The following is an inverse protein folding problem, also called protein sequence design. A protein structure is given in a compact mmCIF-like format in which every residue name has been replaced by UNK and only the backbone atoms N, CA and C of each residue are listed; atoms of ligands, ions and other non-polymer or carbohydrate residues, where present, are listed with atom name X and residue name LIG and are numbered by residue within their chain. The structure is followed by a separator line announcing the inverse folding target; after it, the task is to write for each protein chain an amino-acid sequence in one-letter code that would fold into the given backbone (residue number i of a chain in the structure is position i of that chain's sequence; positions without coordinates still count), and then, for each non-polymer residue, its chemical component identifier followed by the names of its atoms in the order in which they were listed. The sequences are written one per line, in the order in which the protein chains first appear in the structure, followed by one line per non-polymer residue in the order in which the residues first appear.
data_IF_214066268463
#
_entry.id   IF_214066268463
#
_cell.length_a   1.000
_cell.length_b   1.000
_cell.length_c   1.000
_cell.angle_alpha   90.00
_cell.angle_beta   90.00
_cell.angle_gamma   90.00
#
_symmetry.space_group_name_H-M   'P 1'
#
loop_
_entity.id
_entity.type
_entity.pdbx_description
1 polymer ?
#
# COMPACT_ATOMS: atom_id res chain seq x y z
N UNK A 1 -10.46 16.24 5.67
CA UNK A 1 -11.23 15.97 4.37
C UNK A 1 -11.03 15.25 3.38
N UNK A 2 -11.51 13.97 3.27
CA UNK A 2 -11.68 13.05 2.37
C UNK A 2 -12.55 13.15 1.45
N UNK A 3 -12.03 13.21 -0.04
CA UNK A 3 -13.24 13.09 -1.00
C UNK A 3 -12.79 11.67 -1.59
N UNK A 4 -13.53 10.54 -1.32
CA UNK A 4 -13.60 9.63 -2.33
C UNK A 4 -14.45 9.98 -3.44
N UNK A 5 -13.87 9.82 -4.74
CA UNK A 5 -14.57 9.63 -5.91
C UNK A 5 -15.29 7.89 -6.31
N UNK A 6 -16.28 7.36 -6.30
CA UNK A 6 -16.71 6.29 -6.92
C UNK A 6 -17.52 6.85 -8.15
N UNK A 7 -16.50 5.92 -9.61
CA UNK A 7 -17.06 5.92 -10.44
C UNK A 7 -17.65 4.72 -11.00
N UNK A 8 -19.24 4.45 -11.08
CA UNK A 8 -19.75 3.46 -11.59
C UNK A 8 -19.74 3.31 -13.22
N UNK A 9 -18.85 2.90 -13.52
CA UNK A 9 -19.44 1.70 -14.84
C UNK A 9 -20.28 0.78 -14.71
N UNK A 10 -21.50 1.66 -15.73
CA UNK A 10 -22.34 0.45 -16.16
C UNK A 10 -22.47 0.16 -17.57
N UNK A 11 -22.38 -1.13 -17.94
CA UNK A 11 -21.91 -2.24 -19.00
C UNK A 11 -23.62 -2.63 -19.30
N UNK A 12 -23.88 -2.00 -20.08
CA UNK A 12 -25.00 -2.58 -21.07
C UNK A 12 -24.59 -3.95 -21.66
N UNK A 13 -25.12 -5.02 -21.63
CA UNK A 13 -25.03 -5.87 -22.84
C UNK A 13 -26.77 -6.32 -23.61
N UNK A 14 -26.95 -5.83 -25.19
CA UNK A 14 -27.50 -6.35 -25.70
C UNK A 14 -28.42 -7.54 -24.91
N UNK A 15 -29.60 -7.69 -25.53
CA UNK A 15 -29.93 -9.09 -25.96
C UNK A 15 -30.58 -9.49 -27.47
N UNK A 16 -29.93 -10.80 -27.90
CA UNK A 16 -30.23 -11.64 -28.86
C UNK A 16 -31.35 -12.10 -29.15
N UNK A 17 -32.09 -11.37 -30.20
CA UNK A 17 -33.60 -11.91 -30.41
C UNK A 17 -33.39 -13.13 -31.39
N UNK A 18 -33.48 -14.74 -31.28
CA UNK A 18 -33.90 -15.10 -32.12
C UNK A 18 -35.56 -15.60 -32.06
N UNK A 19 -36.09 -15.74 -33.12
CA UNK A 19 -37.73 -16.00 -33.29
C UNK A 19 -38.19 -17.38 -33.31
N UNK A 20 -39.14 -18.14 -32.77
CA UNK A 20 -39.29 -19.22 -32.98
C UNK A 20 -41.28 -19.33 -33.14
N UNK A 21 -41.40 -20.11 -34.02
CA UNK A 21 -42.66 -19.91 -34.53
C UNK A 21 -43.80 -20.24 -33.77
N UNK A 22 -45.24 -19.50 -34.03
CA UNK A 22 -46.34 -20.36 -33.81
C UNK A 22 -46.84 -21.47 -34.35
N UNK A 23 -46.90 -22.36 -33.36
CA UNK A 23 -48.17 -23.00 -33.55
C UNK A 23 -49.42 -23.77 -32.98
N UNK A 24 -50.36 -23.17 -33.51
CA UNK A 24 -51.16 -22.95 -33.27
C UNK A 24 -52.20 -24.63 -32.97
N UNK A 25 -52.30 -24.57 -31.70
CA UNK A 25 -52.94 -25.94 -30.83
C UNK A 25 -53.92 -26.03 -29.73
N UNK A 26 -54.58 -26.51 -29.60
CA UNK A 26 -56.29 -26.02 -29.47
C UNK A 26 -56.38 -25.89 -28.02
N UNK A 27 -57.26 -24.80 -28.16
CA UNK A 27 -58.04 -24.47 -26.21
C UNK A 27 -58.39 -25.69 -25.41
N UNK A 28 -57.81 -25.94 -24.57
CA UNK A 28 -57.88 -26.64 -23.45
C UNK A 28 -58.29 -25.51 -22.49
N UNK A 29 -59.38 -25.83 -21.74
CA UNK A 29 -60.18 -25.32 -20.64
C UNK A 29 -58.99 -25.17 -19.32
N UNK A 30 -58.58 -23.88 -18.85
CA UNK A 30 -57.88 -23.62 -17.94
C UNK A 30 -58.03 -24.87 -16.63
N UNK A 31 -57.09 -25.69 -16.42
CA UNK A 31 -56.57 -26.12 -14.95
C UNK A 31 -56.53 -25.29 -14.33
N UNK A 32 -57.01 -24.99 -12.71
CA UNK A 32 -57.21 -24.50 -11.93
C UNK A 32 -55.86 -23.99 -11.90
N UNK A 33 -55.08 -22.82 -11.52
CA UNK A 33 -53.88 -22.45 -11.57
C UNK A 33 -53.53 -23.30 -9.90
N UNK A 34 -52.96 -24.33 -10.03
CA UNK A 34 -52.25 -25.18 -8.97
C UNK A 34 -50.88 -23.99 -8.35
N UNK A 35 -51.39 -22.82 -7.85
CA UNK A 35 -50.05 -22.42 -7.06
C UNK A 35 -48.71 -22.85 -7.20
N UNK A 36 -47.81 -22.08 -7.92
CA UNK A 36 -46.76 -22.84 -7.97
C UNK A 36 -46.10 -22.60 -6.07
N UNK A 37 -46.17 -23.51 -5.62
CA UNK A 37 -45.09 -23.62 -4.20
C UNK A 37 -44.09 -22.83 -4.73
N UNK A 38 -43.51 -22.20 -4.14
CA UNK A 38 -42.21 -21.25 -4.70
C UNK A 38 -40.84 -22.60 -3.97
N UNK A 39 -40.21 -22.92 -5.17
CA UNK A 39 -38.96 -23.95 -4.58
C UNK A 39 -38.98 -23.41 -2.98
N UNK A 40 -38.45 -24.35 -2.31
CA UNK A 40 -38.10 -23.90 -0.94
C UNK A 40 -36.84 -23.45 -0.32
N UNK A 41 -36.58 -22.24 -0.44
CA UNK A 41 -36.17 -21.36 0.44
C UNK A 41 -35.02 -22.00 1.35
N UNK A 42 -33.82 -22.74 0.83
CA UNK A 42 -33.13 -23.19 1.52
C UNK A 42 -32.43 -22.29 2.60
N UNK A 43 -33.07 -22.48 3.48
CA UNK A 43 -32.79 -20.94 5.12
C UNK A 43 -31.69 -21.74 5.28
N UNK A 44 -30.33 -20.83 4.56
CA UNK A 44 -29.57 -21.18 5.21
C UNK A 44 -29.03 -20.67 6.89
N UNK A 45 -28.51 -21.88 7.66
CA UNK A 45 -28.50 -22.25 9.31
C UNK A 45 -27.16 -21.00 9.73
N UNK A 46 -27.23 -19.51 9.27
CA UNK A 46 -26.21 -18.69 9.93
C UNK A 46 -25.39 -19.12 11.36
N UNK A 47 -26.40 -19.36 12.05
CA UNK A 47 -25.48 -19.80 13.64
C UNK A 47 -24.50 -21.12 13.28
N UNK A 48 -25.26 -21.66 13.08
CA UNK A 48 -23.89 -22.75 12.31
C UNK A 48 -22.97 -22.16 11.42
N UNK A 49 -23.09 -21.72 10.54
CA UNK A 49 -21.76 -21.52 9.86
C UNK A 49 -21.29 -20.75 10.39
N UNK A 50 -21.71 -19.27 10.98
CA UNK A 50 -21.04 -18.25 11.92
C UNK A 50 -20.09 -19.12 12.94
N UNK A 51 -20.22 -20.26 13.99
CA UNK A 51 -20.10 -21.08 14.51
C UNK A 51 -18.89 -22.15 14.21
N UNK A 52 -18.96 -22.27 13.21
CA UNK A 52 -17.88 -22.77 12.14
C UNK A 52 -16.69 -21.99 11.34
N UNK A 53 -17.32 -21.24 10.92
CA UNK A 53 -16.16 -20.34 10.96
C UNK A 53 -15.05 -19.38 11.88
N UNK A 54 -15.78 -19.09 13.14
CA UNK A 54 -14.67 -18.85 14.22
C UNK A 54 -14.33 -19.89 14.95
N UNK A 55 -14.61 -21.32 14.52
CA UNK A 55 -13.75 -22.36 14.73
C UNK A 55 -11.82 -22.54 13.73
N UNK A 56 -12.95 -22.25 12.79
CA UNK A 56 -11.66 -22.04 11.87
C UNK A 56 -10.53 -20.99 12.31
N UNK A 57 -11.16 -19.64 12.18
CA UNK A 57 -10.49 -18.58 12.80
C UNK A 57 -9.38 -18.73 14.23
N UNK A 58 -9.95 -19.94 15.22
CA UNK A 58 -9.67 -19.84 16.22
C UNK A 58 -8.48 -20.89 16.21
N UNK A 59 -8.44 -21.69 15.41
CA UNK A 59 -7.40 -22.65 14.78
C UNK A 59 -6.07 -21.64 13.82
N UNK A 60 -6.76 -21.13 12.86
CA UNK A 60 -5.87 -20.41 12.32
C UNK A 60 -4.92 -19.63 13.53
N UNK A 61 -5.32 -18.64 14.55
CA UNK A 61 -5.32 -17.83 15.35
C UNK A 61 -3.95 -18.79 16.32
N UNK A 62 -3.98 -19.86 16.15
CA UNK A 62 -2.89 -20.85 17.64
C UNK A 62 -1.77 -20.91 16.97
N UNK A 63 -1.58 -20.98 15.01
CA UNK A 63 -0.40 -21.55 14.45
C UNK A 63 0.24 -20.36 13.65
N UNK A 64 -0.11 -18.82 14.26
CA UNK A 64 0.36 -17.49 13.53
C UNK A 64 1.05 -16.95 13.29
N UNK A 65 1.79 -16.86 12.53
CA UNK A 65 3.45 -16.32 12.45
C UNK A 65 3.00 -15.14 12.23
N UNK A 66 3.86 -14.43 12.60
CA UNK A 66 3.47 -12.67 12.10
C UNK A 66 2.90 -11.51 10.88
N UNK A 67 3.53 -12.89 9.68
CA UNK A 67 2.55 -12.31 8.58
C UNK A 67 1.13 -12.80 8.01
N UNK A 68 0.74 -13.58 9.30
CA UNK A 68 -0.95 -14.78 8.93
C UNK A 68 -1.68 -13.97 9.60
N UNK A 69 -1.53 -12.58 10.59
CA UNK A 69 -2.44 -12.55 11.66
C UNK A 69 -3.55 -11.54 10.51
N UNK A 70 -3.14 -10.87 9.30
CA UNK A 70 -4.02 -10.37 8.34
C UNK A 70 -5.32 -11.16 8.18
N UNK A 71 -5.03 -12.56 7.84
CA UNK A 71 -5.59 -13.20 7.30
C UNK A 71 -6.50 -13.89 8.35
N UNK A 72 -6.15 -14.28 9.63
CA UNK A 72 -7.02 -14.46 10.79
C UNK A 72 -8.01 -13.47 11.31
N UNK A 73 -7.73 -12.43 11.40
CA UNK A 73 -8.73 -11.26 11.42
C UNK A 73 -9.36 -11.01 10.34
N UNK A 74 -9.45 -11.35 9.07
CA UNK A 74 -10.62 -11.61 8.13
C UNK A 74 -11.36 -12.52 8.62
N UNK A 75 -10.96 -14.08 9.02
CA UNK A 75 -11.75 -15.00 9.28
C UNK A 75 -12.57 -14.58 10.31
N UNK A 76 -11.87 -13.68 11.28
CA UNK A 76 -13.28 -13.86 12.52
C UNK A 76 -13.67 -12.92 12.03
N UNK A 77 -14.04 -12.10 10.87
CA UNK A 77 -15.00 -10.96 10.37
C UNK A 77 -15.63 -11.35 9.64
N UNK A 78 -15.30 -12.63 9.03
CA UNK A 78 -16.08 -13.51 8.08
C UNK A 78 -17.37 -13.79 8.85
N UNK A 79 -16.87 -14.57 9.51
CA UNK A 79 -17.40 -15.47 11.03
C UNK A 79 -18.45 -14.50 11.64
N UNK A 80 -18.21 -13.50 11.94
CA UNK A 80 -19.13 -12.19 12.92
C UNK A 80 -20.07 -11.82 12.09
N UNK A 81 -19.48 -11.34 10.35
CA UNK A 81 -20.79 -11.32 9.22
C UNK A 81 -21.61 -12.82 9.34
N UNK A 82 -21.06 -13.89 9.20
CA UNK A 82 -22.55 -15.29 9.15
C UNK A 82 -23.03 -14.93 10.41
N UNK A 83 -22.99 -14.83 11.47
CA UNK A 83 -23.37 -14.79 12.77
C UNK A 83 -24.98 -13.06 13.09
N UNK A 84 -24.08 -12.27 12.17
CA UNK A 84 -24.88 -10.99 12.63
C UNK A 84 -26.28 -11.23 11.15
N UNK A 85 -25.96 -12.64 10.62
CA UNK A 85 -27.32 -12.49 9.43
C UNK A 85 -28.40 -13.55 9.94
N UNK A 86 -28.46 -13.61 11.30
CA UNK A 86 -29.11 -14.43 12.38
C UNK A 86 -30.25 -13.39 12.85
N UNK A 87 -32.01 -14.04 12.22
CA UNK A 87 -32.75 -13.22 12.71
C UNK A 87 -33.24 -12.75 13.62
N UNK A 88 -33.80 -11.88 14.42
CA UNK A 88 -33.99 -11.51 15.93
C UNK A 88 -35.21 -12.19 16.74
N UNK A 89 -35.83 -13.04 15.51
CA UNK A 89 -36.84 -14.00 15.92
C UNK A 89 -36.69 -15.26 15.46
N UNK A 90 -35.20 -15.40 15.75
CA UNK A 90 -34.78 -17.11 15.54
C UNK A 90 -34.32 -17.55 17.10
N UNK A 91 -35.01 -18.98 17.45
CA UNK A 91 -35.00 -18.91 18.97
C UNK A 91 -33.36 -18.79 19.74
N UNK A 92 -32.39 -19.12 18.75
CA UNK A 92 -30.74 -18.78 18.82
C UNK A 92 -29.96 -17.46 19.13
N UNK A 93 -31.12 -16.92 18.58
CA UNK A 93 -30.60 -14.88 18.04
C UNK A 93 -29.75 -14.78 19.51
N UNK A 94 -30.03 -14.86 20.57
CA UNK A 94 -29.13 -14.19 22.09
C UNK A 94 -27.89 -15.19 21.80
N UNK A 95 -27.96 -16.10 21.42
CA UNK A 95 -26.38 -17.17 21.40
C UNK A 95 -25.70 -16.57 20.19
N UNK A 96 -26.36 -15.77 19.24
CA UNK A 96 -25.63 -15.54 18.48
C UNK A 96 -24.86 -14.37 18.39
N UNK A 97 -26.03 -13.40 19.00
CA UNK A 97 -25.22 -12.25 19.52
C UNK A 97 -24.34 -12.40 20.26
N UNK A 98 -24.42 -13.51 21.41
CA UNK A 98 -23.24 -13.58 22.61
C UNK A 98 -22.14 -14.17 22.00
N UNK A 99 -21.78 -14.94 20.78
CA UNK A 99 -20.80 -15.21 19.82
C UNK A 99 -19.88 -14.11 19.07
N UNK A 100 -21.28 -12.95 18.62
CA UNK A 100 -20.47 -11.95 17.65
C UNK A 100 -20.14 -10.97 19.17
N UNK A 101 -19.95 -11.21 19.79
CA UNK A 101 -19.57 -10.31 21.49
C UNK A 101 -17.61 -11.02 21.63
N UNK A 102 -18.00 -12.60 21.84
CA UNK A 102 -16.96 -12.95 21.72
C UNK A 102 -15.80 -12.54 20.77
N UNK A 103 -16.48 -12.71 19.23
CA UNK A 103 -15.43 -13.00 17.91
C UNK A 103 -14.90 -11.81 17.71
N UNK A 104 -15.56 -10.25 18.24
CA UNK A 104 -14.83 -8.76 18.18
C UNK A 104 -14.23 -8.89 18.62
N UNK A 105 -13.73 -9.22 19.85
CA UNK A 105 -12.80 -9.21 20.67
C UNK A 105 -11.63 -10.07 20.11
N UNK A 106 -11.49 -11.36 19.42
CA UNK A 106 -10.54 -12.35 19.02
C UNK A 106 -10.23 -11.10 17.58
N UNK A 107 -11.32 -10.91 16.84
CA UNK A 107 -10.85 -10.09 15.66
C UNK A 107 -10.20 -8.83 16.14
N UNK A 108 -10.20 -8.26 16.80
CA UNK A 108 -9.38 -6.86 17.71
C UNK A 108 -8.02 -7.16 17.97
N UNK A 109 -8.37 -8.79 18.49
CA UNK A 109 -6.74 -9.08 19.12
C UNK A 109 -5.86 -9.14 17.53
N UNK A 110 -6.33 -9.98 16.66
CA UNK A 110 -5.94 -10.81 15.65
C UNK A 110 -5.54 -9.11 14.19
N UNK A 111 -6.39 -8.16 14.46
CA UNK A 111 -6.13 -6.83 13.85
C UNK A 111 -5.12 -6.15 14.10
N UNK A 112 -4.77 -6.14 15.62
CA UNK A 112 -3.65 -5.57 16.72
C UNK A 112 -1.96 -5.93 16.02
N UNK A 113 -2.48 -7.38 16.02
CA UNK A 113 -0.90 -8.33 15.28
C UNK A 113 -0.65 -7.70 14.41
N UNK A 114 -1.47 -7.72 13.10
CA UNK A 114 -1.38 -7.48 11.91
C UNK A 114 -1.25 -6.11 11.52
N UNK A 115 -1.67 -5.17 12.38
CA UNK A 115 -0.72 -3.65 12.49
C UNK A 115 0.01 -3.27 12.79
N UNK A 116 0.40 -3.84 14.07
CA UNK A 116 2.12 -4.10 14.75
C UNK A 116 2.80 -4.58 13.50
N UNK A 117 2.77 -5.78 12.80
CA UNK A 117 3.41 -6.36 11.89
C UNK A 117 4.33 -5.06 10.73
N UNK A 118 2.49 -4.64 9.79
CA UNK A 118 3.00 -3.83 9.04
C UNK A 118 3.20 -2.65 9.38
N UNK A 119 3.29 -1.99 10.58
CA UNK A 119 4.02 -1.16 11.42
C UNK A 119 5.92 -1.59 11.27
N UNK A 120 6.08 -2.61 11.44
CA UNK A 120 7.32 -3.17 11.70
C UNK A 120 8.02 -3.23 10.28
N UNK A 121 7.35 -4.28 9.47
CA UNK A 121 7.62 -4.01 8.23
C UNK A 121 8.06 -2.43 7.47
N UNK A 122 7.27 -1.64 7.72
CA UNK A 122 7.10 -0.56 6.94
C UNK A 122 8.49 0.99 7.86
N UNK A 123 8.97 0.08 9.02
CA UNK A 123 9.66 1.14 9.45
C UNK A 123 11.34 0.15 8.75
N UNK A 124 10.95 -1.29 8.59
CA UNK A 124 12.57 -1.61 8.13
C UNK A 124 12.74 -1.23 7.13
N UNK A 125 11.43 -0.78 5.99
CA UNK A 125 11.70 -0.53 4.73
C UNK A 125 11.79 1.03 4.38
N UNK A 126 11.65 1.86 5.56
CA UNK A 126 12.03 3.19 6.06
C UNK A 126 13.26 3.27 6.10
N UNK A 127 14.05 2.41 7.12
CA UNK A 127 15.44 2.26 7.68
C UNK A 127 16.35 2.09 6.59
N UNK A 128 16.27 0.73 5.61
CA UNK A 128 16.63 0.49 4.40
C UNK A 128 16.40 1.79 3.12
N UNK A 129 15.85 2.57 3.16
CA UNK A 129 15.93 3.76 2.44
C UNK A 129 16.70 4.59 2.99
N UNK A 130 16.43 4.77 4.48
CA UNK A 130 17.34 5.89 5.57
C UNK A 130 19.29 5.72 5.29
N UNK A 131 19.62 4.46 5.39
CA UNK A 131 21.05 4.04 5.31
C UNK A 131 21.68 4.78 5.04
N UNK A 132 21.74 4.03 3.51
CA UNK A 132 22.35 5.32 2.50
C UNK A 132 22.67 6.69 2.50
N UNK A 133 21.50 7.22 2.72
CA UNK A 133 21.51 8.69 3.41
C UNK A 133 22.68 9.23 4.44
N UNK A 134 22.77 8.25 5.71
CA UNK A 134 22.70 8.44 6.94
C UNK A 134 24.02 8.20 7.07
N UNK A 135 24.92 7.07 5.55
CA UNK A 135 26.34 6.68 5.56
C UNK A 135 26.85 7.93 5.10
N UNK A 136 26.18 8.58 3.62
CA UNK A 136 26.56 9.73 3.22
C UNK A 136 26.89 11.42 3.80
N UNK A 137 26.00 11.43 4.79
CA UNK A 137 25.83 12.20 5.53
C UNK A 137 26.95 12.20 6.68
N UNK A 138 27.19 11.23 7.38
CA UNK A 138 28.36 10.88 8.12
C UNK A 138 29.70 10.98 7.09
N UNK A 139 29.71 10.33 5.58
CA UNK A 139 31.15 11.09 5.23
C UNK A 139 31.51 12.13 5.16
N UNK A 140 30.68 12.95 4.57
CA UNK A 140 30.43 14.07 4.48
C UNK A 140 30.76 15.40 5.85
N UNK A 141 30.51 14.79 7.06
CA UNK A 141 30.61 15.48 8.05
C UNK A 141 32.46 15.00 8.21
N UNK A 142 33.56 14.58 7.24
CA UNK A 142 34.54 14.20 7.38
C UNK A 142 35.18 15.21 6.50
N UNK A 143 34.72 15.23 5.76
CA UNK A 143 35.32 15.80 4.76
C UNK A 143 34.72 18.01 4.46
N UNK A 144 33.69 17.77 4.84
CA UNK A 144 33.27 19.35 5.75
C UNK A 144 32.66 19.26 6.59
N UNK A 145 33.75 19.43 7.81
CA UNK A 145 33.07 19.11 9.12
C UNK A 145 32.52 20.67 9.88
N UNK A 146 32.86 21.80 9.11
CA UNK A 146 32.30 22.94 9.18
C UNK A 146 31.07 23.27 8.76
N UNK A 147 30.58 22.79 7.98
CA UNK A 147 29.24 22.55 6.73
C UNK A 147 29.18 23.93 6.31
N UNK A 148 30.80 24.07 5.53
CA UNK A 148 31.03 25.25 4.49
C UNK A 148 31.10 25.28 3.43
N UNK A 149 30.33 24.13 2.45
CA UNK A 149 30.38 23.75 1.59
C UNK A 149 28.83 22.91 1.26
N UNK A 150 28.35 21.91 2.39
CA UNK A 150 26.98 20.90 2.03
C UNK A 150 26.30 21.61 3.81
N UNK A 151 25.01 21.82 3.32
CA UNK A 151 24.69 22.30 4.54
C UNK A 151 23.47 21.31 5.38
N UNK A 152 22.75 20.50 3.95
CA UNK A 152 21.72 19.35 4.24
C UNK A 152 21.91 18.01 3.04
N UNK A 153 21.47 16.94 3.28
CA UNK A 153 20.80 16.27 2.45
C UNK A 153 19.77 15.51 2.61
N UNK A 154 18.78 15.47 1.57
CA UNK A 154 17.42 14.78 1.95
C UNK A 154 17.14 14.40 0.40
N UNK A 155 16.24 13.10 0.74
CA UNK A 155 15.75 12.69 -0.53
C UNK A 155 15.25 13.60 -1.76
N UNK A 156 15.67 13.48 -3.08
CA UNK A 156 14.68 14.17 -3.97
C UNK A 156 13.28 14.32 -4.00
N UNK A 157 13.13 15.53 -3.41
CA UNK A 157 11.31 15.57 -3.90
C UNK A 157 10.68 15.72 -5.20
N UNK A 158 11.27 15.50 -6.54
CA UNK A 158 11.27 16.19 -7.74
C UNK A 158 11.51 15.08 -8.38
N UNK A 159 12.43 14.11 -8.50
CA UNK A 159 12.51 13.00 -9.15
C UNK A 159 11.73 11.75 -7.82
N UNK A 160 10.82 11.40 -8.11
CA UNK A 160 9.79 10.72 -7.83
C UNK A 160 10.03 9.23 -8.18
N UNK A 161 10.59 8.88 -9.38
CA UNK A 161 10.97 8.05 -10.22
C UNK A 161 12.45 6.98 -10.00
N UNK A 162 13.08 7.60 -9.31
CA UNK A 162 14.87 7.07 -8.35
C UNK A 162 14.74 6.87 -7.00
N UNK A 163 14.62 5.60 -6.61
CA UNK A 163 15.01 5.76 -5.09
C UNK A 163 15.83 6.05 -4.41
N UNK A 164 17.13 6.39 -5.69
CA UNK A 164 18.94 6.72 -4.83
C UNK A 164 18.51 8.29 -5.28
N UNK A 165 18.13 9.02 -5.97
CA UNK A 165 18.14 10.65 -5.70
C UNK A 165 18.25 11.15 -4.59
N UNK A 166 19.36 11.97 -4.56
CA UNK A 166 19.28 13.02 -3.12
C UNK A 166 19.53 14.59 -3.94
N UNK A 167 18.83 14.91 -2.76
CA UNK A 167 19.04 16.69 -2.80
C UNK A 167 20.00 17.05 -1.89
N UNK A 168 21.07 17.32 -2.33
CA UNK A 168 22.45 18.01 -1.62
C UNK A 168 22.04 19.65 -1.53
N UNK A 169 21.48 20.30 -0.55
CA UNK A 169 21.64 22.04 0.39
C UNK A 169 23.03 22.36 0.31
N UNK A 170 23.40 22.67 -0.74
CA UNK A 170 24.91 24.02 -0.71
C UNK A 170 25.25 25.07 -0.04
N UNK A 171 25.54 25.77 0.68
CA UNK A 171 26.12 26.59 1.54
C UNK A 171 26.31 27.89 0.48
N UNK A 172 26.59 29.31 0.80
CA UNK A 172 27.08 30.29 0.25
C UNK A 172 28.64 30.05 -0.25
N UNK A 173 29.45 29.01 0.79
CA UNK A 173 30.85 29.01 0.76
C UNK A 173 30.92 28.25 -0.71
N UNK A 174 30.21 27.12 -0.77
CA UNK A 174 30.16 26.41 -2.39
C UNK A 174 30.15 27.47 -3.39
N UNK A 175 28.99 28.24 -3.56
CA UNK A 175 29.26 29.19 -4.43
C UNK A 175 29.75 30.17 -4.69
N UNK A 176 30.72 30.50 -3.71
CA UNK A 176 31.84 31.73 -3.91
C UNK A 176 33.12 30.84 -4.18
N UNK A 177 32.84 29.44 -4.49
CA UNK A 177 34.50 28.87 -5.45
C UNK A 177 34.28 28.96 -6.98
N UNK A 178 35.18 28.80 -7.62
CA UNK A 178 34.82 29.26 -9.20
C UNK A 178 34.42 28.36 -9.77
N UNK A 179 33.59 28.00 -11.00
CA UNK A 179 33.25 26.77 -11.21
C UNK A 179 33.93 25.28 -11.52
N UNK A 180 35.31 25.54 -11.91
CA UNK A 180 35.96 24.06 -12.03
C UNK A 180 36.15 23.70 -10.91
N UNK A 181 36.30 24.36 -9.55
CA UNK A 181 36.51 23.89 -8.00
C UNK A 181 35.13 23.16 -7.81
N UNK A 182 34.02 23.85 -8.02
CA UNK A 182 32.33 23.72 -8.02
C UNK A 182 32.19 22.60 -8.89
N UNK A 183 32.19 22.45 -9.76
CA UNK A 183 32.45 20.75 -10.45
C UNK A 183 33.22 19.73 -9.67
N UNK A 184 34.43 20.03 -9.50
CA UNK A 184 35.25 19.07 -8.71
C UNK A 184 34.34 18.60 -7.39
N UNK A 185 34.19 19.11 -6.34
CA UNK A 185 33.40 19.33 -5.22
C UNK A 185 32.31 18.52 -5.52
N UNK A 186 31.38 19.17 -6.63
CA UNK A 186 30.36 18.11 -7.06
C UNK A 186 30.63 16.76 -7.69
N UNK A 187 31.67 16.44 -8.42
CA UNK A 187 31.82 15.22 -8.90
C UNK A 187 32.34 14.45 -7.55
N UNK A 188 33.21 14.94 -6.33
CA UNK A 188 33.52 14.12 -5.17
C UNK A 188 31.84 13.60 -4.53
N UNK A 189 30.66 14.72 -4.43
CA UNK A 189 29.87 14.51 -3.93
C UNK A 189 29.15 13.17 -4.49
N UNK A 190 29.17 13.39 -5.58
CA UNK A 190 28.77 11.97 -6.54
C UNK A 190 28.86 11.04 -6.24
N UNK A 191 30.78 11.17 -6.47
CA UNK A 191 31.43 9.78 -5.93
C UNK A 191 31.22 9.31 -4.85
N UNK A 192 30.97 10.11 -3.61
CA UNK A 192 30.87 9.33 -2.75
C UNK A 192 29.37 8.83 -2.49
N UNK A 193 27.88 9.40 -3.29
CA UNK A 193 27.07 8.97 -2.98
C UNK A 193 26.74 7.58 -3.65
N UNK A 194 27.29 7.20 -5.08
CA UNK A 194 27.41 6.20 -5.38
C UNK A 194 28.21 4.80 -4.38
N UNK A 195 29.08 5.25 -3.78
CA UNK A 195 29.27 4.42 -2.75
C UNK A 195 28.74 4.25 -2.02
N UNK A 196 27.93 4.34 -1.22
CA UNK A 196 26.58 4.42 -0.40
C UNK A 196 25.17 4.12 -0.46
N UNK A 197 25.08 4.52 -1.61
CA UNK A 197 23.51 4.86 -2.41
C UNK A 197 22.74 2.74 -2.34
N UNK A 198 24.11 2.03 -2.75
CA UNK A 198 23.92 0.86 -2.77
C UNK A 198 23.42 0.35 -4.30
N UNK A 199 23.55 1.33 -5.22
CA UNK A 199 22.98 0.86 -6.48
C UNK A 199 24.25 0.61 -7.19
N UNK A 200 23.78 -0.70 -7.92
CA UNK A 200 24.94 -1.82 -8.63
C UNK A 200 25.28 -1.07 -9.88
N UNK A 201 24.34 0.16 -10.36
CA UNK A 201 24.69 0.83 -11.60
C UNK A 201 25.05 2.34 -11.52
N UNK A 202 25.97 2.75 -11.28
CA UNK A 202 26.65 4.22 -11.08
C UNK A 202 25.90 5.07 -11.67
N UNK A 203 25.60 5.38 -13.06
CA UNK A 203 24.31 5.91 -13.42
C UNK A 203 23.23 6.18 -12.62
N UNK A 204 22.36 5.10 -11.98
CA UNK A 204 20.95 5.66 -11.31
C UNK A 204 21.10 6.24 -10.02
N UNK A 205 22.65 6.43 -9.28
CA UNK A 205 23.01 7.62 -8.44
C UNK A 205 22.75 8.56 -8.82
N UNK A 206 21.88 9.63 -8.39
CA UNK A 206 22.20 10.96 -9.05
C UNK A 206 21.84 11.70 -7.56
N UNK A 207 22.85 13.03 -7.64
CA UNK A 207 22.47 13.74 -7.04
C UNK A 207 21.87 15.48 -7.48
N UNK A 208 21.15 16.20 -6.77
CA UNK A 208 20.91 17.32 -7.60
C UNK A 208 21.45 18.60 -6.23
N UNK A 209 21.96 19.27 -7.06
CA UNK A 209 22.53 20.69 -6.08
C UNK A 209 21.54 21.46 -6.07
N UNK A 210 21.08 22.01 -4.62
CA UNK A 210 20.59 23.34 -4.57
C UNK A 210 20.93 24.33 -3.42
N UNK A 211 20.29 25.48 -3.65
CA UNK A 211 20.85 26.33 -3.00
C UNK A 211 19.93 25.95 -1.56
N UNK A 212 20.45 27.02 -0.24
CA UNK A 212 18.91 26.60 0.60
C UNK A 212 17.43 27.43 0.61
N UNK A 213 17.25 28.12 -0.60
CA UNK A 213 16.12 28.93 -1.26
C UNK A 213 15.47 27.66 -2.45
N UNK A 214 15.93 26.79 -2.21
CA UNK A 214 15.57 25.33 -3.54
C UNK A 214 15.86 25.39 -4.66
N UNK A 215 16.44 26.81 -5.01
CA UNK A 215 16.95 27.29 -6.42
C UNK A 215 18.38 26.06 -6.77
N UNK A 216 17.64 25.09 -8.05
CA UNK A 216 19.10 24.53 -8.33
C UNK A 216 20.06 25.20 -9.11
N UNK A 217 21.28 24.32 -8.87
CA UNK A 217 23.04 24.86 -8.87
C UNK A 217 23.39 23.64 -9.80
N UNK A 218 23.32 23.08 -9.94
CA UNK A 218 23.84 21.76 -10.59
C UNK A 218 23.42 20.27 -9.93
N UNK A 219 23.94 19.41 -10.55
CA UNK A 219 24.31 17.68 -9.98
C UNK A 219 24.21 17.16 -11.02
N UNK A 220 23.78 15.38 -11.33
CA UNK A 220 23.83 14.77 -12.27
C UNK A 220 23.06 15.56 -13.49
N UNK A 221 23.42 14.46 -14.68
CA UNK A 221 23.01 14.98 -15.89
C UNK A 221 21.32 13.96 -16.58
N UNK A 222 20.92 14.13 -17.18
CA UNK A 222 19.64 13.40 -17.46
C UNK A 222 19.76 12.08 -18.14
N UNK A 223 20.96 12.07 -18.85
CA UNK A 223 21.15 11.07 -19.33
C UNK A 223 22.32 10.13 -19.51
N UNK A 224 22.88 10.69 -17.42
CA UNK A 224 23.32 9.52 -17.03
C UNK A 224 23.82 10.23 -15.38
N UNK A 225 23.83 9.48 -14.35
CA UNK A 225 24.29 9.69 -13.24
C UNK A 225 25.15 10.56 -12.99
N UNK A 226 26.76 10.01 -13.97
CA UNK A 226 27.64 9.82 -13.74
C UNK A 226 27.76 11.03 -14.50
N UNK A 227 27.46 12.07 -15.30
CA UNK A 227 27.89 13.60 -15.82
C UNK A 227 27.56 14.09 -14.97
N UNK A 228 28.36 14.95 -14.34
CA UNK A 228 28.14 16.15 -13.43
C UNK A 228 28.27 17.84 -13.88
N UNK A 229 27.61 18.80 -13.54
CA UNK A 229 27.59 20.12 -13.95
C UNK A 229 27.46 21.03 -12.66
N UNK A 230 27.21 22.02 -12.67
CA UNK A 230 27.51 22.80 -11.98
C UNK A 230 27.33 24.10 -12.97
N UNK A 231 25.82 24.97 -12.23
CA UNK A 231 25.46 26.70 -12.96
C UNK A 231 26.30 27.67 -12.94
N UNK A 232 26.96 28.63 -13.51
CA UNK A 232 27.20 29.68 -13.50
C UNK A 232 26.39 30.19 -12.07
#
# INVERSE_FOLDING_TARGET
MFKLYLTVFALAVPLASCGFSQATAPEIAPPAAVAAEAPPVVETDFLTLGKQQGYEAALAAQGATENQWRSVSQQWNTAINSLSQVPADHPDYAEAQAKIAEYTANFEVARNHSQAYEAKLAQARAEVRQAPMQNFAAELRRIDPSGQLVTRVAPDRFMTDCDTCIDITVSSGFLGLNKATRQEVATQLWTIWVRYSGVTDADKARIRLITQSGKKVGGSGMMGGSMIYVDD
#
